data_IF_452450333801
#
_entry.id   IF_452450333801
#
_cell.length_a   1.000
_cell.length_b   1.000
_cell.length_c   1.000
_cell.angle_alpha   90.00
_cell.angle_beta   90.00
_cell.angle_gamma   90.00
#
_symmetry.space_group_name_H-M   'P 1'
#
loop_
_entity.id
_entity.type
_entity.pdbx_description
1 polymer ?
#
# COMPACT_ATOMS: atom_id res chain seq x y z
N UNK A 1 21.43 -0.39 27.78
CA UNK A 1 21.72 -1.27 26.57
C UNK A 1 20.86 -2.49 27.21
N UNK A 2 20.13 -2.82 26.42
CA UNK A 2 18.67 -3.91 26.52
C UNK A 2 19.50 -5.27 26.12
N UNK A 3 19.24 -6.18 27.04
CA UNK A 3 19.79 -8.13 26.71
C UNK A 3 19.21 -7.73 24.99
N UNK A 4 19.78 -8.58 24.52
CA UNK A 4 19.36 -8.76 23.15
C UNK A 4 19.01 -10.33 23.38
N UNK A 5 19.09 -11.05 24.45
CA UNK A 5 17.86 -12.38 24.40
C UNK A 5 16.68 -12.08 25.53
N UNK A 6 16.62 -10.59 25.86
CA UNK A 6 15.08 -10.77 26.50
C UNK A 6 14.36 -10.32 25.21
N UNK A 7 13.59 -10.87 24.72
CA UNK A 7 12.17 -11.13 24.26
C UNK A 7 11.08 -9.94 24.65
N UNK A 8 11.07 -8.74 23.89
CA UNK A 8 9.94 -7.80 23.88
C UNK A 8 8.57 -8.29 23.05
N UNK A 9 7.66 -7.79 24.10
CA UNK A 9 6.07 -8.35 23.21
C UNK A 9 5.62 -7.07 22.94
N UNK A 10 4.87 -6.51 21.44
CA UNK A 10 4.16 -5.72 21.38
C UNK A 10 2.75 -6.05 21.80
N UNK A 11 2.43 -5.26 22.26
CA UNK A 11 0.69 -5.40 22.96
C UNK A 11 -0.31 -4.76 21.98
N UNK A 12 0.21 -3.52 21.20
CA UNK A 12 -0.38 -3.30 20.14
C UNK A 12 -0.04 -2.75 18.78
N UNK A 13 -0.68 -3.14 17.79
CA UNK A 13 -0.46 -3.17 16.09
C UNK A 13 -1.15 -2.25 15.60
N UNK A 14 -1.03 -1.86 14.08
CA UNK A 14 -1.73 -1.31 13.25
C UNK A 14 -1.71 -1.83 12.13
N UNK A 15 -2.60 -2.20 10.92
CA UNK A 15 -2.39 -2.60 9.71
C UNK A 15 -2.80 -1.53 9.03
N UNK A 16 -2.30 -1.12 7.72
CA UNK A 16 -2.36 0.08 6.84
C UNK A 16 -1.95 -0.49 5.97
N UNK A 17 -3.05 0.01 4.57
CA UNK A 17 -2.03 0.08 3.05
C UNK A 17 -0.99 1.22 3.39
N UNK A 18 -0.07 0.75 2.82
CA UNK A 18 1.09 1.43 3.17
C UNK A 18 2.19 1.35 1.66
N UNK A 19 3.09 1.66 1.73
CA UNK A 19 4.07 2.49 0.51
C UNK A 19 4.10 3.87 -0.25
N UNK A 20 5.22 3.95 -0.97
CA UNK A 20 5.08 5.89 -1.19
C UNK A 20 4.04 5.92 -2.41
N UNK A 21 3.70 5.04 -2.94
CA UNK A 21 2.72 5.05 -3.93
C UNK A 21 1.09 5.30 -3.43
N UNK A 22 0.97 4.13 -2.57
CA UNK A 22 -0.17 4.19 -1.83
C UNK A 22 -0.21 5.48 -1.04
N UNK A 23 0.50 6.36 -0.38
CA UNK A 23 0.94 7.42 0.77
C UNK A 23 0.35 8.76 -0.16
N UNK A 24 0.59 8.87 -1.82
CA UNK A 24 0.34 9.69 -2.38
C UNK A 24 -0.96 9.80 -3.24
N UNK A 25 -1.13 8.31 -3.36
CA UNK A 25 -2.54 8.46 -3.77
C UNK A 25 -3.91 8.45 -2.67
N UNK A 26 -3.59 8.48 -1.45
CA UNK A 26 -4.22 8.65 -0.29
C UNK A 26 -4.52 10.08 -0.53
N UNK A 27 -3.27 10.84 -0.58
CA UNK A 27 -3.24 12.55 -0.90
C UNK A 27 -3.50 13.31 -1.43
N UNK A 28 -3.73 12.62 -2.87
CA UNK A 28 -4.51 13.17 -3.63
C UNK A 28 -5.97 13.00 -3.30
N UNK A 29 -6.51 11.87 -2.83
CA UNK A 29 -7.82 11.60 -2.92
C UNK A 29 -8.69 12.75 -1.70
N UNK A 30 -7.73 12.69 -1.08
CA UNK A 30 -8.10 13.62 0.35
C UNK A 30 -7.74 15.04 0.20
N UNK A 31 -6.93 15.34 -0.60
CA UNK A 31 -7.34 16.91 -1.37
C UNK A 31 -8.13 17.26 -2.74
N UNK A 32 -8.84 16.07 -3.39
CA UNK A 32 -9.32 16.07 -4.23
C UNK A 32 -10.83 16.52 -3.27
N UNK A 33 -11.17 15.64 -2.28
CA UNK A 33 -12.30 15.58 -1.31
C UNK A 33 -12.47 17.12 -0.89
N UNK A 34 -11.83 18.17 -0.57
CA UNK A 34 -11.51 19.30 -0.01
C UNK A 34 -11.85 20.55 -1.56
N UNK A 35 -11.87 20.25 -2.59
CA UNK A 35 -12.18 21.03 -3.50
C UNK A 35 -13.60 21.20 -3.47
N UNK A 36 -13.92 22.78 -3.49
CA UNK A 36 -15.33 23.17 -3.80
C UNK A 36 -15.78 22.56 -5.48
N UNK A 37 -17.15 22.18 -5.34
CA UNK A 37 -18.06 21.16 -6.28
C UNK A 37 -18.67 20.10 -5.75
N UNK A 38 -19.56 19.36 -7.08
CA UNK A 38 -20.07 18.59 -6.42
C UNK A 38 -19.18 17.42 -5.78
N UNK A 39 -19.73 17.07 -4.53
CA UNK A 39 -19.06 15.98 -3.92
C UNK A 39 -19.42 14.99 -3.50
N UNK A 40 -20.89 14.36 -4.20
CA UNK A 40 -21.69 12.92 -4.01
C UNK A 40 -21.44 12.60 -5.60
N UNK A 41 -20.65 11.27 -5.40
CA UNK A 41 -20.67 10.10 -7.20
C UNK A 41 -19.58 10.83 -8.00
N UNK A 42 -18.65 11.71 -7.22
CA UNK A 42 -17.42 11.52 -8.13
C UNK A 42 -16.64 10.72 -8.29
N UNK A 43 -16.19 10.28 -9.50
CA UNK A 43 -15.08 9.06 -10.26
C UNK A 43 -14.35 9.26 -8.85
N UNK A 44 -13.53 8.32 -8.86
CA UNK A 44 -11.88 8.36 -7.72
C UNK A 44 -10.86 9.21 -8.82
N UNK A 45 -10.38 9.92 -7.61
CA UNK A 45 -9.65 10.94 -8.33
C UNK A 45 -8.16 10.48 -8.44
N UNK A 46 -8.04 9.61 -8.15
CA UNK A 46 -6.65 8.83 -8.91
C UNK A 46 -6.92 6.78 -8.69
N UNK A 47 -6.63 6.46 -9.85
CA UNK A 47 -6.22 4.97 -10.34
C UNK A 47 -5.03 4.62 -9.57
N UNK A 48 -4.69 3.73 -8.57
CA UNK A 48 -3.75 3.05 -7.60
C UNK A 48 -3.06 1.85 -8.64
N UNK A 49 -2.40 1.68 -9.17
CA UNK A 49 -1.92 0.32 -9.46
C UNK A 49 -1.16 -0.58 -8.59
N UNK A 50 -1.64 -1.98 -7.91
CA UNK A 50 -0.56 -2.07 -7.19
C UNK A 50 -0.94 -3.77 -6.74
N UNK A 51 0.35 -4.33 -6.72
CA UNK A 51 -0.42 -5.84 -6.44
C UNK A 51 -0.71 -6.45 -5.17
N UNK A 52 -1.85 -6.43 -5.17
CA UNK A 52 -2.64 -6.97 -3.66
C UNK A 52 -2.45 -8.30 -3.52
N UNK A 53 -2.86 -8.54 -4.69
CA UNK A 53 -3.39 -10.46 -4.81
C UNK A 53 -4.26 -10.60 -4.12
N UNK A 54 -4.39 -11.96 -3.14
CA UNK A 54 -5.43 -12.63 -2.98
C UNK A 54 -5.38 -12.95 -0.98
N UNK A 55 -6.07 -13.02 -0.50
CA UNK A 55 -6.53 -13.33 1.15
C UNK A 55 -7.45 -12.19 1.93
N UNK A 56 -7.53 -11.90 3.05
CA UNK A 56 -8.03 -11.34 3.93
C UNK A 56 -7.44 -9.85 3.91
N UNK A 57 -6.02 -10.08 4.21
CA UNK A 57 -5.29 -8.56 4.24
C UNK A 57 -5.67 -7.85 2.81
N UNK A 58 -5.43 -8.24 1.60
CA UNK A 58 -5.82 -7.75 0.64
C UNK A 58 -7.18 -7.50 0.38
N UNK A 59 -7.68 -7.66 1.13
CA UNK A 59 -9.73 -7.72 0.74
C UNK A 59 -9.55 -6.38 1.79
N UNK A 60 -8.82 -6.46 2.85
CA UNK A 60 -8.66 -5.72 3.81
C UNK A 60 -8.40 -3.69 3.71
N UNK A 61 -7.28 -4.22 3.15
CA UNK A 61 -6.38 -3.14 1.85
C UNK A 61 -7.02 -2.45 0.72
N UNK A 62 -8.12 -3.19 0.21
CA UNK A 62 -8.69 -3.14 -1.08
C UNK A 62 -9.92 -1.91 -0.31
N UNK A 63 -10.39 -2.75 0.66
CA UNK A 63 -11.61 -2.23 1.48
C UNK A 63 -11.21 -0.33 1.62
N UNK A 64 -10.49 -0.62 2.40
CA UNK A 64 -9.65 0.43 2.67
C UNK A 64 -9.25 2.03 2.11
N UNK A 65 -8.76 1.88 1.08
CA UNK A 65 -8.08 2.37 -0.38
C UNK A 65 -9.51 2.66 -0.86
N UNK A 66 -10.34 1.72 -0.87
CA UNK A 66 -11.72 2.44 -1.63
C UNK A 66 -12.71 3.52 -0.75
N UNK A 67 -12.73 3.36 0.83
CA UNK A 67 -13.03 3.92 1.53
C UNK A 67 -12.43 5.37 1.67
N UNK A 68 -11.04 5.49 1.30
CA UNK A 68 -10.20 6.56 0.89
C UNK A 68 -10.54 7.35 -0.47
N UNK A 69 -11.49 6.76 -1.45
CA UNK A 69 -11.82 6.65 -2.77
C UNK A 69 -10.36 6.96 -3.57
N UNK A 70 -10.06 5.73 -3.58
CA UNK A 70 -8.51 5.42 -4.36
C UNK A 70 -9.19 4.40 -5.21
N UNK A 71 -9.33 4.31 -6.79
CA UNK A 71 -9.73 3.35 -7.51
C UNK A 71 -8.48 2.37 -7.57
N UNK A 72 -8.59 1.26 -6.80
CA UNK A 72 -7.43 -0.04 -7.06
C UNK A 72 -7.87 -0.47 -7.96
N UNK A 73 -6.49 -0.74 -8.93
CA UNK A 73 -5.67 -2.01 -10.09
C UNK A 73 -5.20 -2.88 -9.84
N UNK A 74 -5.40 -4.22 -9.48
CA UNK A 74 -4.68 -5.19 -9.00
C UNK A 74 -3.53 -5.47 -10.11
N UNK A 75 -2.60 -5.63 -9.81
CA UNK A 75 -1.65 -5.78 -10.65
C UNK A 75 -0.70 -7.20 -9.96
N UNK A 76 -1.31 -7.56 -9.38
CA UNK A 76 -0.59 -9.21 -8.89
C UNK A 76 -0.72 -10.27 -10.02
N UNK A 77 0.38 -10.54 -10.61
CA UNK A 77 0.77 -11.65 -11.08
C UNK A 77 -0.11 -13.24 -10.83
N UNK A 78 -0.76 -13.37 -11.60
CA UNK A 78 -1.56 -14.56 -11.33
C UNK A 78 -0.78 -16.13 -11.79
N UNK A 79 0.30 -16.56 -11.87
CA UNK A 79 0.77 -16.91 -12.42
C UNK A 79 1.68 -17.32 -10.80
N UNK A 80 2.16 -15.78 -10.33
CA UNK A 80 3.04 -16.01 -9.32
C UNK A 80 2.58 -17.03 -7.83
N UNK A 81 3.69 -18.09 -7.54
CA UNK A 81 3.72 -18.81 -6.16
C UNK A 81 2.71 -17.95 -4.59
N UNK A 82 3.25 -17.02 -4.73
CA UNK A 82 3.04 -15.75 -3.63
C UNK A 82 1.93 -15.37 -3.79
N UNK A 83 0.51 -15.01 -3.13
CA UNK A 83 -0.36 -14.43 -3.51
C UNK A 83 -1.09 -13.38 -2.41
N UNK A 84 -0.33 -12.98 -1.57
CA UNK A 84 -0.54 -12.06 0.03
C UNK A 84 -0.04 -11.09 -0.53
N UNK A 85 0.09 -9.85 -0.25
CA UNK A 85 0.40 -8.55 -0.32
C UNK A 85 1.42 -8.65 -0.29
N UNK A 86 2.25 -7.65 -0.42
CA UNK A 86 4.13 -7.15 0.46
C UNK A 86 3.88 -7.06 1.61
N UNK A 87 4.43 -7.43 2.90
CA UNK A 87 4.35 -6.64 4.07
C UNK A 87 5.13 -6.20 4.44
N UNK A 88 4.78 -4.53 5.18
CA UNK A 88 6.13 -4.38 5.70
C UNK A 88 6.02 -4.12 7.49
N UNK A 89 6.69 -4.70 8.58
CA UNK A 89 6.72 -4.22 9.55
C UNK A 89 7.66 -3.02 10.03
N UNK A 90 6.81 -1.68 10.46
CA UNK A 90 7.16 -0.88 11.22
C UNK A 90 7.32 -0.83 12.78
N UNK A 91 8.09 -0.50 13.65
CA UNK A 91 8.43 -0.90 14.71
C UNK A 91 9.18 0.23 15.01
N UNK A 92 8.60 1.27 16.12
CA UNK A 92 8.47 2.11 16.84
C UNK A 92 8.87 1.63 18.22
N UNK A 93 10.43 2.36 18.61
CA UNK A 93 10.35 2.05 20.19
C UNK A 93 11.60 3.62 20.38
N UNK A 94 11.58 3.99 21.87
CA UNK A 94 11.70 5.11 22.37
C UNK A 94 13.24 5.89 21.60
N UNK A 95 14.11 4.88 21.45
CA UNK A 95 15.18 5.32 20.41
C UNK A 95 14.96 5.22 18.74
N UNK A 96 13.75 5.69 18.50
CA UNK A 96 13.61 5.40 16.87
C UNK A 96 12.63 4.41 16.39
N UNK A 97 13.19 4.76 15.26
CA UNK A 97 12.05 3.65 14.35
C UNK A 97 12.80 3.05 13.18
N UNK A 98 12.74 1.73 13.02
CA UNK A 98 12.77 0.25 12.85
C UNK A 98 11.48 0.12 11.67
N UNK A 99 12.41 -0.23 9.97
CA UNK A 99 11.28 -0.58 9.05
C UNK A 99 11.74 -2.11 9.03
N UNK A 100 11.50 -2.71 8.46
CA UNK A 100 11.55 -4.47 7.21
C UNK A 100 10.30 -3.93 6.77
N UNK A 101 11.01 -4.51 5.09
CA UNK A 101 10.23 -4.82 4.34
C UNK A 101 10.43 -6.05 3.55
N UNK A 102 8.70 -6.67 3.20
CA UNK A 102 9.30 -8.18 3.09
C UNK A 102 8.24 -8.69 1.79
N UNK A 103 9.11 -8.52 0.79
CA UNK A 103 8.44 -9.50 -0.71
C UNK A 103 7.60 -7.98 -1.55
N UNK A 104 8.35 -6.66 -1.24
CA UNK A 104 7.70 -5.48 -2.43
C UNK A 104 7.93 -5.87 -3.59
N UNK A 105 7.19 -6.04 -4.28
CA UNK A 105 6.86 -6.45 -5.56
C UNK A 105 6.27 -5.06 -6.64
N UNK A 106 6.97 -4.65 -7.59
CA UNK A 106 6.49 -4.11 -8.54
C UNK A 106 6.85 -4.98 -10.16
N UNK A 107 5.84 -5.33 -10.54
CA UNK A 107 5.78 -6.42 -12.01
C UNK A 107 5.58 -5.12 -13.01
N UNK A 108 6.89 -4.77 -13.49
CA UNK A 108 6.79 -4.00 -14.85
C UNK A 108 6.76 -4.93 -15.64
N UNK A 109 6.13 -4.75 -17.13
CA UNK A 109 5.98 -5.83 -18.32
C UNK A 109 7.55 -5.02 -18.92
N UNK A 110 7.75 -5.92 -20.05
CA UNK A 110 8.65 -5.17 -20.86
C UNK A 110 8.56 -4.01 -21.18
N UNK A 111 9.63 -3.23 -20.75
CA UNK A 111 9.80 -1.30 -21.38
C UNK A 111 9.61 -1.92 -22.77
N UNK A 112 8.57 -1.32 -23.65
CA UNK A 112 8.81 -0.75 -24.77
C UNK A 112 9.46 -0.03 -25.05
N UNK A 113 10.72 0.06 -25.11
CA UNK A 113 11.51 1.25 -25.43
C UNK A 113 10.86 1.41 -26.94
N UNK A 114 10.37 3.10 -26.45
CA UNK A 114 9.42 3.92 -28.05
C UNK A 114 10.86 4.15 -28.58
N UNK A 115 10.57 3.42 -29.85
CA UNK A 115 11.80 3.52 -31.39
C UNK A 115 11.45 5.19 -31.36
N UNK A 116 12.59 6.22 -31.06
CA UNK A 116 12.67 7.43 -31.33
C UNK A 116 12.48 7.45 -33.02
N UNK A 117 12.05 8.43 -33.33
CA UNK A 117 11.77 8.94 -34.85
C UNK A 117 12.43 8.24 -35.54
#
# INVERSE_FOLDING_TARGET
>A
MTDPKQKTTCVNHAMAAGGPATNAAVAIAALEALRPGPSAGAPSAVTLLTALGEGAIARTLAQDLVNCRVDVRDAADPASSVREPAISSIIEHPGGRMAASTNARVWAGPVVAGRAA
#
